data_IF_290129043887
#
_entry.id   IF_290129043887
#
_cell.length_a   1.000
_cell.length_b   1.000
_cell.length_c   1.000
_cell.angle_alpha   90.00
_cell.angle_beta   90.00
_cell.angle_gamma   90.00
#
_symmetry.space_group_name_H-M   'P 1'
#
loop_
_entity.id
_entity.type
_entity.pdbx_description
1 polymer ?
#
# COMPACT_ATOMS: atom_id res chain seq x y z
N UNK A 1 14.62 34.29 -26.00
CA UNK A 1 13.66 33.14 -26.87
C UNK A 1 12.58 33.01 -25.39
N UNK A 2 11.87 33.29 -25.36
CA UNK A 2 11.16 32.51 -24.72
C UNK A 2 9.87 31.74 -24.29
N UNK A 3 10.43 30.39 -23.96
CA UNK A 3 9.90 29.24 -24.14
C UNK A 3 8.58 29.43 -23.52
N UNK A 4 7.33 29.46 -24.12
CA UNK A 4 5.69 29.69 -23.78
C UNK A 4 5.53 28.24 -22.38
N UNK A 5 5.14 28.48 -21.22
CA UNK A 5 5.61 26.98 -20.39
C UNK A 5 3.83 26.24 -20.88
N UNK A 6 4.35 24.89 -21.24
CA UNK A 6 3.61 24.08 -21.75
C UNK A 6 2.29 23.24 -20.26
N UNK A 7 0.82 23.76 -20.71
CA UNK A 7 -0.18 24.03 -20.34
C UNK A 7 0.35 22.40 -19.67
N UNK A 8 -0.10 22.13 -18.58
CA UNK A 8 -0.02 20.81 -18.05
C UNK A 8 -1.27 19.77 -18.75
N UNK A 9 -0.90 18.97 -19.73
CA UNK A 9 -1.75 18.52 -20.54
C UNK A 9 -2.56 17.08 -19.64
N UNK A 10 -3.81 17.81 -19.90
CA UNK A 10 -4.79 16.62 -19.31
C UNK A 10 -4.10 14.87 -20.24
N UNK A 11 -4.68 13.91 -19.34
CA UNK A 11 -4.56 12.47 -20.12
C UNK A 11 -5.91 12.34 -21.08
N UNK A 12 -5.56 11.72 -22.45
CA UNK A 12 -6.39 11.19 -23.18
C UNK A 12 -6.73 10.21 -23.33
N UNK A 13 -7.89 9.74 -23.53
CA UNK A 13 -8.30 8.45 -23.27
C UNK A 13 -7.49 7.34 -23.60
N UNK A 14 -6.68 7.38 -24.60
CA UNK A 14 -6.16 6.61 -25.24
C UNK A 14 -4.54 6.07 -23.90
N UNK A 15 -4.20 6.88 -23.83
CA UNK A 15 -3.15 6.86 -22.47
C UNK A 15 -4.08 6.19 -21.00
N UNK A 16 -4.68 6.61 -20.66
CA UNK A 16 -5.75 6.06 -19.96
C UNK A 16 -5.83 4.73 -20.06
N UNK A 17 -6.27 4.05 -21.38
CA UNK A 17 -6.20 2.90 -21.55
C UNK A 17 -5.07 2.33 -21.35
N UNK A 18 -3.83 2.53 -21.72
CA UNK A 18 -2.71 2.16 -21.91
C UNK A 18 -2.18 2.29 -20.13
N UNK A 19 -2.37 2.84 -19.02
CA UNK A 19 -2.16 3.02 -17.70
C UNK A 19 -2.88 1.77 -17.43
N UNK A 20 -4.37 1.52 -18.00
CA UNK A 20 -4.96 0.90 -17.30
C UNK A 20 -4.40 -0.37 -16.87
N UNK A 21 -4.06 -0.60 -18.35
CA UNK A 21 -3.52 -2.14 -18.80
C UNK A 21 -2.17 -2.38 -18.19
N UNK A 22 -1.43 -1.28 -17.83
CA UNK A 22 -0.13 -1.33 -17.31
C UNK A 22 -0.25 -1.88 -15.59
N UNK A 23 -1.40 -0.72 -14.96
CA UNK A 23 -1.87 -1.34 -13.69
C UNK A 23 -2.58 -2.88 -13.37
N UNK A 24 -3.33 -3.47 -14.50
CA UNK A 24 -3.69 -4.85 -14.47
C UNK A 24 -2.96 -5.75 -14.04
N UNK A 25 -1.51 -5.32 -15.12
CA UNK A 25 -0.41 -6.22 -15.10
C UNK A 25 0.20 -6.18 -14.05
N UNK A 26 0.11 -5.27 -13.41
CA UNK A 26 1.12 -5.05 -12.03
C UNK A 26 0.52 -5.29 -11.02
N UNK A 27 -0.97 -5.62 -10.66
CA UNK A 27 -1.70 -5.97 -10.21
C UNK A 27 -1.91 -7.71 -9.86
N UNK A 28 -1.79 -8.09 -10.89
CA UNK A 28 -1.11 -9.97 -11.31
C UNK A 28 -0.60 -10.56 -11.20
N UNK A 29 0.73 -9.49 -10.87
CA UNK A 29 2.14 -9.83 -10.42
C UNK A 29 2.56 -9.72 -8.75
N UNK A 30 1.98 -8.97 -8.48
CA UNK A 30 1.85 -8.79 -6.99
C UNK A 30 1.10 -9.95 -6.40
N UNK A 31 0.06 -9.52 -6.72
CA UNK A 31 -1.43 -11.22 -6.51
C UNK A 31 -0.39 -12.19 -6.58
N UNK A 32 -0.24 -12.68 -7.30
CA UNK A 32 0.98 -13.92 -7.96
C UNK A 32 2.19 -14.03 -6.80
N UNK A 33 3.10 -13.02 -6.49
CA UNK A 33 3.84 -13.13 -5.12
C UNK A 33 3.21 -13.28 -4.00
N UNK A 34 2.64 -12.61 -3.33
CA UNK A 34 1.84 -12.77 -2.02
C UNK A 34 1.10 -13.97 -1.64
N UNK A 35 0.67 -14.52 -3.17
CA UNK A 35 -0.13 -16.31 -2.93
C UNK A 35 1.28 -17.14 -2.88
N UNK A 36 2.10 -16.84 -3.63
CA UNK A 36 3.69 -17.79 -3.37
C UNK A 36 4.06 -17.50 -1.90
N UNK A 37 4.28 -16.88 -1.49
CA UNK A 37 4.43 -16.33 -0.03
C UNK A 37 3.71 -17.17 1.02
N UNK A 38 2.36 -16.78 0.93
CA UNK A 38 1.26 -17.72 1.76
C UNK A 38 1.71 -19.16 1.51
N UNK A 39 1.69 -19.57 0.46
CA UNK A 39 1.90 -21.06 -0.03
C UNK A 39 3.14 -21.26 0.63
N UNK A 40 4.22 -20.42 0.68
CA UNK A 40 5.93 -20.92 1.21
C UNK A 40 5.70 -21.05 2.52
N UNK A 41 5.00 -20.13 3.24
CA UNK A 41 5.04 -20.06 4.22
C UNK A 41 4.29 -20.89 4.96
N UNK A 42 3.04 -21.24 4.64
CA UNK A 42 2.03 -22.71 4.84
C UNK A 42 3.43 -23.83 5.18
N UNK A 43 3.88 -24.35 3.75
CA UNK A 43 4.63 -25.35 3.79
C UNK A 43 6.05 -25.39 4.41
N UNK A 44 6.79 -23.70 4.84
CA UNK A 44 7.31 -24.14 6.47
C UNK A 44 6.80 -24.71 7.27
N UNK A 45 5.64 -24.17 8.04
CA UNK A 45 5.38 -24.40 9.18
C UNK A 45 4.93 -26.01 9.22
N UNK A 46 4.38 -26.55 7.78
CA UNK A 46 4.76 -27.82 8.09
C UNK A 46 6.04 -28.72 8.12
N UNK A 47 7.04 -28.37 7.82
CA UNK A 47 7.93 -28.62 7.79
C UNK A 47 8.78 -28.25 9.02
N UNK A 48 8.56 -27.46 9.76
CA UNK A 48 8.46 -27.42 11.31
C UNK A 48 8.20 -28.17 12.57
N UNK A 49 6.94 -28.77 11.87
CA UNK A 49 6.27 -29.80 12.43
C UNK A 49 6.80 -31.44 12.16
N UNK A 50 7.93 -31.35 11.75
CA UNK A 50 8.32 -32.73 11.51
C UNK A 50 9.45 -32.72 13.03
N UNK A 51 9.70 -33.96 13.34
CA UNK A 51 10.66 -33.84 14.54
C UNK A 51 12.01 -34.20 14.21
N UNK A 52 12.68 -33.18 13.68
CA UNK A 52 13.91 -32.96 13.57
C UNK A 52 14.72 -32.09 13.96
N UNK A 53 15.67 -32.20 14.93
CA UNK A 53 16.37 -31.21 16.05
C UNK A 53 16.67 -29.61 15.38
N UNK A 54 16.33 -29.13 16.13
CA UNK A 54 16.12 -27.52 15.72
C UNK A 54 17.79 -27.26 16.19
N UNK A 55 18.52 -26.45 15.95
CA UNK A 55 19.74 -25.65 16.38
C UNK A 55 19.07 -24.11 16.95
N UNK A 56 19.48 -24.21 18.12
CA UNK A 56 19.48 -22.88 18.81
C UNK A 56 20.15 -21.84 18.01
N UNK A 57 21.00 -22.01 17.06
CA UNK A 57 21.05 -20.60 16.02
C UNK A 57 20.27 -20.42 14.93
N UNK A 58 19.30 -21.59 14.48
CA UNK A 58 18.70 -21.81 12.83
C UNK A 58 17.52 -20.64 13.82
N UNK A 59 16.59 -20.78 14.80
CA UNK A 59 15.99 -20.16 15.72
C UNK A 59 15.72 -18.76 15.47
N UNK A 60 17.06 -18.01 15.33
CA UNK A 60 16.99 -16.64 15.02
C UNK A 60 17.22 -16.54 13.71
N UNK A 61 17.30 -17.26 12.71
CA UNK A 61 17.26 -16.93 11.48
C UNK A 61 15.97 -17.10 11.15
N UNK A 62 15.48 -18.01 11.06
CA UNK A 62 14.25 -18.69 10.79
C UNK A 62 13.27 -17.50 11.52
N UNK A 63 13.13 -16.70 12.83
CA UNK A 63 12.18 -16.10 13.28
C UNK A 63 12.56 -14.11 12.20
N UNK A 64 13.85 -13.99 12.22
CA UNK A 64 14.04 -12.67 11.60
C UNK A 64 14.04 -13.17 9.69
N UNK A 65 13.36 -14.49 9.37
CA UNK A 65 12.96 -14.08 7.81
C UNK A 65 11.57 -14.58 7.52
N UNK A 66 10.69 -15.13 8.89
CA UNK A 66 9.62 -14.99 8.95
C UNK A 66 9.05 -13.58 8.91
N UNK A 67 9.74 -12.70 9.91
CA UNK A 67 9.53 -11.08 10.17
C UNK A 67 9.47 -10.65 9.08
N UNK A 68 10.62 -10.28 8.02
CA UNK A 68 10.94 -9.90 6.81
C UNK A 68 10.00 -10.51 5.63
N UNK A 69 9.31 -11.80 5.76
CA UNK A 69 8.46 -11.93 4.24
C UNK A 69 7.12 -11.65 4.91
N UNK A 70 6.89 -11.53 5.77
CA UNK A 70 5.45 -10.55 6.79
C UNK A 70 5.60 -8.89 5.85
N UNK A 71 7.07 -8.78 6.34
CA UNK A 71 6.98 -7.08 6.22
C UNK A 71 6.93 -6.65 4.82
N UNK A 72 7.03 -7.78 3.76
CA UNK A 72 7.42 -7.66 2.46
C UNK A 72 5.72 -8.20 1.92
N UNK A 73 5.15 -9.00 2.45
CA UNK A 73 3.33 -9.27 1.80
C UNK A 73 2.96 -7.52 2.42
N UNK A 74 3.06 -7.47 3.58
CA UNK A 74 2.48 -6.31 4.21
C UNK A 74 2.48 -5.10 3.21
N UNK A 75 3.80 -5.00 2.24
CA UNK A 75 4.01 -3.73 1.57
C UNK A 75 3.40 -4.35 0.24
N UNK A 76 3.58 -5.48 -0.13
CA UNK A 76 2.60 -5.75 -1.40
C UNK A 76 1.21 -5.68 -1.19
N UNK A 77 0.65 -5.99 -0.29
CA UNK A 77 -0.79 -6.15 0.02
C UNK A 77 -1.08 -4.48 -0.01
N UNK A 78 0.10 -3.34 0.44
CA UNK A 78 -0.59 -2.00 0.52
C UNK A 78 -0.31 -1.47 -0.78
N UNK A 79 0.24 -1.95 -1.47
CA UNK A 79 0.52 -1.72 -2.89
C UNK A 79 -0.68 -2.54 -4.29
N UNK A 80 -1.26 -3.34 -4.05
CA UNK A 80 -2.46 -3.24 -4.45
C UNK A 80 -3.61 -2.69 -3.98
N UNK A 81 -3.58 -2.58 -2.87
CA UNK A 81 -4.89 -1.61 -2.37
C UNK A 81 -4.71 -0.26 -3.11
N UNK A 82 -3.07 0.25 -3.48
CA UNK A 82 -2.67 1.97 -4.32
C UNK A 82 -3.19 1.52 -5.64
N UNK A 83 -2.51 0.35 -6.43
CA UNK A 83 -3.56 -0.15 -7.51
C UNK A 83 -5.26 0.30 -7.61
N UNK A 84 -5.54 -0.39 -6.64
CA UNK A 84 -7.13 -0.59 -6.68
C UNK A 84 -7.23 0.92 -6.83
N UNK A 85 -7.23 1.67 -5.83
CA UNK A 85 -7.44 2.97 -5.92
C UNK A 85 -7.30 3.68 -7.00
N UNK A 86 -5.99 3.36 -8.04
CA UNK A 86 -6.27 3.69 -9.02
C UNK A 86 -6.94 3.80 -10.04
N UNK A 87 -7.40 2.48 -9.59
CA UNK A 87 -8.81 2.08 -11.18
C UNK A 87 -9.63 3.14 -10.24
N UNK A 88 -10.46 3.01 -9.18
CA UNK A 88 -11.33 3.86 -9.11
C UNK A 88 -11.08 5.42 -9.04
N UNK A 89 -10.14 5.26 -9.27
CA UNK A 89 -9.82 7.35 -9.69
C UNK A 89 -10.04 7.16 -11.59
N UNK A 90 -9.64 6.14 -11.95
CA UNK A 90 -10.02 6.19 -13.56
C UNK A 90 -11.68 6.08 -13.54
N UNK A 91 -12.00 5.03 -13.22
CA UNK A 91 -13.61 5.23 -13.40
C UNK A 91 -14.24 6.36 -12.78
N UNK A 92 -13.46 7.09 -11.60
CA UNK A 92 -14.17 8.48 -11.46
C UNK A 92 -13.57 9.91 -12.43
N UNK A 93 -12.75 9.05 -13.16
CA UNK A 93 -12.36 10.27 -14.28
C UNK A 93 -11.22 11.10 -13.68
N UNK A 94 -10.93 10.89 -12.56
CA UNK A 94 -9.90 12.01 -11.59
C UNK A 94 -8.56 11.28 -11.48
N UNK A 95 -8.17 10.26 -12.68
CA UNK A 95 -7.04 9.32 -12.81
C UNK A 95 -6.31 10.92 -13.45
N UNK A 96 -4.59 10.67 -12.95
CA UNK A 96 -3.79 11.44 -13.24
C UNK A 96 -3.80 13.16 -12.59
N UNK A 97 -4.85 13.22 -11.30
CA UNK A 97 -4.75 14.38 -10.73
C UNK A 97 -3.97 14.02 -9.62
N UNK A 98 -3.09 14.93 -8.84
CA UNK A 98 -2.78 14.58 -7.83
C UNK A 98 -4.00 15.32 -6.14
N UNK A 99 -3.86 14.28 -5.57
CA UNK A 99 -5.25 13.84 -4.45
C UNK A 99 -4.90 15.10 -3.41
N UNK A 100 -3.60 15.80 -2.80
CA UNK A 100 -3.20 16.96 -2.24
C UNK A 100 -3.08 17.63 -2.71
N UNK A 101 -2.45 18.13 -4.38
CA UNK A 101 -2.15 19.53 -4.44
C UNK A 101 -3.58 20.02 -5.76
N UNK A 102 -4.38 18.90 -6.21
CA UNK A 102 -5.07 19.63 -7.45
C UNK A 102 -4.16 19.50 -8.66
N UNK A 103 -2.85 19.20 -8.67
CA UNK A 103 -2.06 19.88 -9.68
C UNK A 103 -2.40 18.44 -10.64
N UNK A 104 -2.07 18.40 -12.18
CA UNK A 104 -2.01 17.20 -12.99
C UNK A 104 -0.77 16.71 -12.75
N UNK A 105 -0.64 15.15 -12.54
CA UNK A 105 0.63 14.18 -12.51
C UNK A 105 1.29 14.20 -13.74
N UNK A 106 2.49 14.51 -13.80
CA UNK A 106 3.36 14.08 -14.85
C UNK A 106 3.47 13.01 -15.17
N UNK A 107 3.16 12.94 -16.66
CA UNK A 107 3.25 11.36 -18.04
C UNK A 107 4.30 10.68 -17.64
N UNK A 108 5.21 11.37 -17.48
CA UNK A 108 6.89 10.45 -17.51
C UNK A 108 6.52 10.26 -15.81
N UNK A 109 5.80 10.22 -14.42
CA UNK A 109 5.65 9.79 -13.34
C UNK A 109 5.07 8.63 -13.38
N UNK A 110 3.94 8.59 -13.86
CA UNK A 110 2.80 7.86 -14.35
C UNK A 110 2.95 6.64 -15.50
N UNK A 111 4.21 6.82 -16.12
CA UNK A 111 5.16 5.76 -16.93
C UNK A 111 6.16 5.08 -16.18
N UNK A 112 6.38 5.79 -14.99
CA UNK A 112 7.36 5.18 -13.98
C UNK A 112 6.25 4.10 -13.05
N UNK A 113 5.45 5.03 -12.44
CA UNK A 113 4.43 4.72 -11.12
C UNK A 113 3.32 5.02 -11.46
N UNK A 114 2.17 4.25 -12.46
CA UNK A 114 1.36 4.14 -12.50
C UNK A 114 0.40 4.34 -11.52
N UNK A 115 0.17 3.97 -10.33
CA UNK A 115 -0.75 4.29 -9.11
C UNK A 115 -0.16 5.20 -8.50
N UNK A 116 0.75 5.93 -9.02
CA UNK A 116 0.85 7.42 -8.07
C UNK A 116 -0.09 8.49 -7.82
N UNK A 117 -0.41 8.51 -6.47
CA UNK A 117 -1.94 9.40 -5.95
C UNK A 117 -1.42 11.24 -6.34
N UNK A 118 -0.20 11.04 -5.83
CA UNK A 118 0.46 12.61 -5.70
C UNK A 118 1.65 13.16 -6.58
N UNK A 119 1.60 14.43 -6.97
CA UNK A 119 2.55 15.11 -7.96
C UNK A 119 3.96 15.09 -7.19
N UNK A 120 5.20 15.06 -8.18
CA UNK A 120 6.33 15.31 -7.51
C UNK A 120 6.65 16.15 -6.20
N UNK A 121 5.82 17.83 -6.25
CA UNK A 121 5.98 18.34 -4.97
C UNK A 121 5.54 18.48 -3.67
N UNK A 122 3.96 17.38 -3.77
CA UNK A 122 3.49 16.97 -2.88
C UNK A 122 3.96 15.43 -2.14
N UNK A 123 4.40 14.73 -3.25
CA UNK A 123 5.33 13.11 -2.71
C UNK A 123 6.69 13.88 -2.31
N UNK A 124 7.45 14.88 -2.32
CA UNK A 124 8.46 15.65 -2.05
C UNK A 124 7.81 16.00 -0.44
N UNK A 125 6.90 17.46 -0.09
CA UNK A 125 6.68 17.70 1.07
C UNK A 125 5.97 16.24 2.10
N UNK A 126 5.48 15.48 1.59
CA UNK A 126 5.28 14.21 2.39
C UNK A 126 6.32 13.39 2.89
N UNK A 127 7.67 13.24 2.09
CA UNK A 127 8.56 12.78 2.49
C UNK A 127 9.43 13.44 3.39
N UNK A 128 9.34 15.05 3.68
CA UNK A 128 10.24 15.83 4.47
C UNK A 128 8.54 16.08 5.86
N UNK A 129 7.59 15.13 5.95
CA UNK A 129 6.91 15.08 6.84
C UNK A 129 5.98 16.60 6.79
N UNK A 130 6.17 17.56 5.85
CA UNK A 130 5.60 18.91 6.29
C UNK A 130 4.30 18.60 5.49
N UNK A 131 3.57 17.64 4.84
CA UNK A 131 2.03 17.27 5.02
C UNK A 131 2.47 15.42 5.44
N UNK A 132 0.78 15.39 5.95
CA UNK A 132 0.46 13.96 6.61
C UNK A 132 -0.10 13.36 5.10
N UNK A 133 -0.42 12.44 4.82
CA UNK A 133 -1.27 10.84 4.19
C UNK A 133 -2.54 10.92 5.63
N UNK A 134 -3.39 11.45 4.92
CA UNK A 134 -4.77 11.39 5.67
C UNK A 134 -4.94 9.74 5.80
N UNK A 135 -4.88 9.19 7.36
CA UNK A 135 -4.80 7.77 7.44
C UNK A 135 -5.89 6.99 7.54
N UNK A 136 -6.53 6.30 6.60
CA UNK A 136 -7.37 5.37 6.45
C UNK A 136 -8.16 4.64 8.00
N UNK A 137 -7.00 4.32 8.68
CA UNK A 137 -6.91 3.82 9.86
C UNK A 137 -7.95 5.07 10.63
N UNK A 138 -7.58 6.14 10.76
CA UNK A 138 -8.17 6.93 11.40
C UNK A 138 -9.33 6.98 11.73
N UNK A 139 -10.28 6.26 10.94
CA UNK A 139 -11.81 6.36 10.78
C UNK A 139 -12.22 5.10 12.10
N UNK A 140 -11.41 4.40 12.80
CA UNK A 140 -11.32 3.49 14.46
C UNK A 140 -10.88 4.40 15.36
N UNK A 141 -11.06 5.26 15.92
CA UNK A 141 -10.56 6.25 16.77
C UNK A 141 -11.44 5.01 17.82
N UNK A 142 -10.98 4.04 18.42
CA UNK A 142 -11.14 3.98 19.73
C UNK A 142 -11.40 5.25 20.80
N UNK A 143 -12.96 5.47 20.71
CA UNK A 143 -13.62 6.49 21.42
C UNK A 143 -13.25 5.86 23.15
N UNK A 144 -12.14 6.83 23.84
CA UNK A 144 -12.45 6.21 25.70
C UNK A 144 -13.81 5.81 25.67
N UNK A 145 -13.38 4.30 26.23
CA UNK A 145 -14.54 3.82 26.97
C UNK A 145 -13.61 2.90 28.01
N UNK A 146 -13.28 3.54 28.78
CA UNK A 146 -12.77 3.10 30.08
C UNK A 146 -14.08 2.64 30.98
N UNK A 147 -14.99 1.63 30.48
CA UNK A 147 -16.08 1.40 31.70
C UNK A 147 -15.52 0.29 32.89
N UNK A 148 -15.35 0.94 33.85
CA UNK A 148 -14.43 0.81 35.16
C UNK A 148 -15.76 0.66 35.75
N UNK A 149 -16.93 -0.68 35.55
CA UNK A 149 -17.81 -1.38 36.42
C UNK A 149 -16.73 -1.76 37.66
N UNK A 150 -16.00 -0.93 38.50
CA UNK A 150 -16.58 -1.22 39.58
C UNK A 150 -17.81 -1.37 40.08
N UNK A 151 -18.82 -2.74 40.23
CA UNK A 151 -19.54 -2.91 41.09
C UNK A 151 -18.88 -3.63 42.34
N UNK A 152 -17.98 -3.33 43.55
CA UNK A 152 -18.36 -3.82 44.73
C UNK A 152 -20.02 -3.77 45.37
N UNK A 153 -20.42 -4.66 46.11
CA UNK A 153 -21.46 -4.69 47.17
C UNK A 153 -22.71 -5.37 46.46
N UNK A 154 -23.22 -6.11 47.27
CA UNK A 154 -23.96 -6.31 48.45
C UNK A 154 -24.57 -7.86 48.29
N UNK A 155 -24.09 -8.44 49.71
CA UNK A 155 -25.32 -9.53 50.35
C UNK A 155 -26.31 -9.87 49.41
N UNK A 156 -26.06 -11.58 49.28
CA UNK A 156 -27.19 -12.50 50.04
C UNK A 156 -26.70 -14.08 50.06
#
# INVERSE_FOLDING_TARGET
MAEKPKKKERLTAAEIKKFRLMLVSKRNILLGNVSSMENDALREQRSNLSNTPIHMADLGTDSFEQEFTLELMDSERKLISEIDDAFKRIENGTYGTCEIGGEPISKQRLNAIPWARCCIKCASLLEKGIIQKENPLNKYNYADGIDDEESNSDDQ
#
